data_IF_247485010871
#
_entry.id   IF_247485010871
#
_cell.length_a   1.000
_cell.length_b   1.000
_cell.length_c   1.000
_cell.angle_alpha   90.00
_cell.angle_beta   90.00
_cell.angle_gamma   90.00
#
_symmetry.space_group_name_H-M   'P 1'
#
loop_
_entity.id
_entity.type
_entity.pdbx_description
1 polymer ?
#
# COMPACT_ATOMS: atom_id res chain seq x y z
N UNK A 1 -26.74 51.31 -21.22
CA UNK A 1 -25.89 52.10 -20.42
C UNK A 1 -26.71 52.64 -18.79
N UNK A 2 -26.65 52.00 -18.22
CA UNK A 2 -26.72 52.18 -16.67
C UNK A 2 -27.17 51.06 -15.77
N UNK A 3 -26.11 50.45 -14.79
CA UNK A 3 -26.25 50.89 -14.17
C UNK A 3 -25.70 49.79 -12.82
N UNK A 4 -24.54 50.09 -11.81
CA UNK A 4 -24.61 49.95 -10.46
C UNK A 4 -23.77 49.02 -9.92
N UNK A 5 -22.85 49.59 -8.87
CA UNK A 5 -22.24 48.97 -7.60
C UNK A 5 -21.68 48.05 -7.40
N UNK A 6 -20.68 47.81 -7.27
CA UNK A 6 -19.38 47.12 -6.47
C UNK A 6 -20.14 47.07 -5.33
N UNK A 7 -19.71 46.17 -4.63
CA UNK A 7 -20.28 45.40 -3.37
C UNK A 7 -21.31 44.14 -3.77
N UNK A 8 -21.42 43.09 -2.92
CA UNK A 8 -20.82 42.27 -1.76
C UNK A 8 -20.23 41.03 -2.93
N UNK A 9 -19.17 40.48 -1.61
CA UNK A 9 -18.24 39.43 -1.56
C UNK A 9 -19.33 37.98 -1.14
N UNK A 10 -18.94 37.58 -1.79
CA UNK A 10 -19.52 36.22 -2.45
C UNK A 10 -19.34 35.27 -0.95
N UNK A 11 -19.59 35.41 -0.19
CA UNK A 11 -19.69 35.01 1.51
C UNK A 11 -20.88 34.23 1.62
N UNK A 12 -20.71 32.54 1.64
CA UNK A 12 -21.80 31.72 1.50
C UNK A 12 -22.32 30.52 0.61
N UNK A 13 -20.98 29.62 0.50
CA UNK A 13 -21.38 28.74 -0.01
C UNK A 13 -20.11 27.56 0.49
N UNK A 14 -20.24 28.17 2.06
CA UNK A 14 -20.00 26.79 3.29
C UNK A 14 -20.19 25.32 2.56
N UNK A 15 -19.43 25.07 1.27
CA UNK A 15 -18.80 23.20 1.39
C UNK A 15 -17.45 23.42 1.09
N UNK A 16 -16.60 23.59 2.02
CA UNK A 16 -16.02 22.76 3.08
C UNK A 16 -14.60 22.63 1.89
N UNK A 17 -13.82 23.02 1.90
CA UNK A 17 -12.23 21.83 1.34
C UNK A 17 -12.32 21.04 1.92
N UNK A 18 -12.71 20.24 1.02
CA UNK A 18 -12.08 18.61 0.95
C UNK A 18 -10.74 18.54 0.47
N UNK A 19 -9.80 18.90 1.27
CA UNK A 19 -8.71 18.04 0.93
C UNK A 19 -8.61 17.41 -0.56
N UNK A 20 -7.51 18.29 -1.53
CA UNK A 20 -7.16 17.50 -2.49
C UNK A 20 -6.29 16.26 -1.17
N UNK A 21 -6.70 15.10 -0.82
CA UNK A 21 -5.78 13.86 -1.24
C UNK A 21 -4.90 13.37 -2.37
N UNK A 22 -4.44 13.94 -2.93
CA UNK A 22 -3.68 13.67 -4.06
C UNK A 22 -3.79 11.94 -3.60
N UNK A 23 -4.04 10.89 -4.49
CA UNK A 23 -3.70 10.06 -4.28
C UNK A 23 -2.58 9.59 -4.61
N UNK A 24 -1.35 9.34 -3.84
CA UNK A 24 -0.18 8.90 -4.40
C UNK A 24 -0.51 7.67 -5.12
N UNK A 25 0.34 7.97 -6.11
CA UNK A 25 0.32 6.51 -6.82
C UNK A 25 0.67 5.67 -6.83
N UNK A 26 0.44 4.22 -5.98
CA UNK A 26 1.27 3.40 -5.73
C UNK A 26 1.96 2.75 -6.74
N UNK A 27 3.07 2.52 -6.61
CA UNK A 27 4.24 2.31 -7.54
C UNK A 27 3.91 0.65 -7.74
N UNK A 28 4.13 0.31 -6.22
CA UNK A 28 4.07 -1.47 -5.98
C UNK A 28 3.14 -1.73 -5.02
N UNK A 29 2.23 -2.92 -4.63
CA UNK A 29 1.67 -3.45 -3.66
C UNK A 29 1.72 -4.23 -3.78
N UNK A 30 1.81 -4.99 -1.98
CA UNK A 30 1.64 -6.29 -1.51
C UNK A 30 0.23 -6.51 -1.43
N UNK A 31 -0.19 -7.72 -1.96
CA UNK A 31 -1.25 -8.43 -2.14
C UNK A 31 -1.10 -9.70 -1.46
N UNK A 32 -2.98 -10.39 -1.36
CA UNK A 32 -3.24 -10.62 -0.20
C UNK A 32 -2.07 -12.25 0.07
N UNK A 33 -1.73 -13.20 -1.34
CA UNK A 33 -0.56 -13.93 -1.16
C UNK A 33 0.38 -13.88 0.18
N UNK A 34 1.18 -12.41 0.71
CA UNK A 34 1.81 -12.65 1.60
C UNK A 34 1.37 -12.56 3.11
N UNK A 35 -0.10 -12.88 2.88
CA UNK A 35 -0.80 -12.60 4.49
C UNK A 35 -0.11 -13.86 5.40
N UNK A 36 0.30 -14.28 6.14
CA UNK A 36 0.50 -15.69 6.97
C UNK A 36 1.79 -16.16 6.28
N UNK A 37 2.13 -15.96 5.30
CA UNK A 37 3.38 -16.39 4.88
C UNK A 37 4.47 -15.46 4.72
N UNK A 38 4.55 -14.49 5.02
CA UNK A 38 5.31 -13.01 5.29
C UNK A 38 7.31 -13.74 5.06
N UNK A 39 7.46 -13.96 4.01
CA UNK A 39 8.69 -14.93 3.62
C UNK A 39 9.72 -13.55 3.97
N UNK A 40 9.29 -12.23 3.68
CA UNK A 40 10.57 -11.36 3.96
C UNK A 40 11.90 -11.05 2.81
N UNK A 41 12.04 -11.83 2.01
CA UNK A 41 12.90 -11.93 0.60
C UNK A 41 12.89 -10.73 0.17
N UNK A 42 12.05 -9.73 -0.49
CA UNK A 42 11.76 -8.73 -0.97
C UNK A 42 12.33 -7.59 -0.24
N UNK A 43 12.72 -7.56 1.29
CA UNK A 43 13.31 -6.42 2.10
C UNK A 43 14.70 -6.48 1.50
N UNK A 44 15.58 -7.74 1.48
CA UNK A 44 16.91 -7.53 0.98
C UNK A 44 17.50 -6.98 -0.51
N UNK A 45 16.19 -6.78 -1.45
CA UNK A 45 16.96 -5.77 -2.59
C UNK A 45 15.93 -4.91 -2.72
N UNK A 46 15.56 -4.37 -1.71
CA UNK A 46 14.91 -2.95 -2.02
C UNK A 46 16.12 -1.34 -1.75
N UNK A 47 15.96 -1.04 -2.51
CA UNK A 47 17.28 0.06 -2.76
C UNK A 47 16.81 1.35 -2.04
N UNK A 48 15.81 0.97 -1.27
CA UNK A 48 15.12 2.75 -0.78
C UNK A 48 14.52 2.14 0.81
N UNK A 49 14.33 0.96 1.23
CA UNK A 49 14.15 0.57 1.99
C UNK A 49 12.57 0.46 2.56
N UNK A 50 11.86 0.93 1.59
CA UNK A 50 10.50 1.14 1.56
C UNK A 50 9.30 0.49 2.33
N UNK A 51 9.30 -0.77 2.81
CA UNK A 51 9.04 -1.94 3.50
C UNK A 51 8.49 -1.23 4.58
N UNK A 52 7.30 -1.85 5.27
CA UNK A 52 6.89 -1.57 6.61
C UNK A 52 6.21 -3.34 6.49
N UNK A 53 6.51 -3.53 8.74
CA UNK A 53 6.30 -4.65 8.91
C UNK A 53 5.11 -4.80 9.96
N UNK A 54 4.06 -5.45 9.47
CA UNK A 54 3.08 -5.87 10.16
C UNK A 54 3.18 -7.24 10.97
N UNK A 55 2.33 -7.69 12.02
CA UNK A 55 2.49 -8.99 12.34
C UNK A 55 2.51 -10.06 11.28
N UNK A 56 1.49 -10.30 10.55
CA UNK A 56 1.67 -11.57 9.91
C UNK A 56 1.89 -11.06 7.81
N UNK A 57 2.06 -9.82 8.01
CA UNK A 57 1.96 -9.03 6.35
C UNK A 57 3.07 -8.14 5.90
N UNK A 58 3.41 -7.40 5.11
CA UNK A 58 3.83 -6.62 4.78
C UNK A 58 3.40 -5.73 4.02
N UNK A 59 3.87 -4.26 4.02
CA UNK A 59 3.17 -3.31 2.79
C UNK A 59 4.22 -2.52 2.32
N UNK A 60 4.24 -1.67 0.91
CA UNK A 60 5.34 -0.58 0.78
C UNK A 60 4.76 0.68 0.65
N UNK A 61 4.94 1.43 1.48
CA UNK A 61 5.15 2.77 1.28
C UNK A 61 5.38 3.26 -0.02
N UNK A 62 3.87 4.26 -0.20
CA UNK A 62 4.20 4.59 -1.88
C UNK A 62 5.10 5.73 -1.66
N UNK A 63 4.96 6.82 -0.77
CA UNK A 63 5.65 7.78 -1.17
C UNK A 63 7.29 7.57 -0.97
N UNK A 64 7.79 6.75 -0.54
CA UNK A 64 9.08 5.73 -0.36
C UNK A 64 9.64 5.13 -1.29
N UNK A 65 9.02 4.33 -2.36
CA UNK A 65 9.21 3.55 -3.17
C UNK A 65 9.23 4.05 -4.65
N UNK A 66 10.37 3.66 -5.39
CA UNK A 66 10.70 4.69 -6.60
C UNK A 66 10.17 3.65 -7.98
N UNK A 67 9.80 2.61 -7.66
CA UNK A 67 9.53 2.30 -8.64
C UNK A 67 10.42 1.16 -9.98
N UNK A 68 11.54 0.26 -9.00
CA UNK A 68 12.15 -0.18 -9.55
C UNK A 68 12.17 -1.51 -10.41
N UNK A 69 10.99 -2.06 -9.64
CA UNK A 69 10.15 -3.23 -9.67
C UNK A 69 11.24 -5.10 -9.10
N UNK A 70 12.50 -4.34 -8.55
CA UNK A 70 12.78 -5.15 -8.44
C UNK A 70 12.53 -6.78 -7.26
N UNK A 71 11.34 -6.16 -6.88
CA UNK A 71 11.18 -6.42 -5.35
C UNK A 71 10.38 -7.97 -5.58
N UNK A 72 9.04 -7.83 -7.19
CA UNK A 72 8.18 -8.25 -7.67
C UNK A 72 8.73 -9.73 -7.98
N UNK A 73 10.14 -10.19 -8.51
CA UNK A 73 10.53 -11.57 -8.44
C UNK A 73 10.96 -12.60 -7.25
N UNK A 74 11.11 -11.47 -6.66
CA UNK A 74 12.05 -11.95 -5.33
C UNK A 74 10.80 -12.49 -4.45
N UNK A 75 9.55 -12.59 -4.42
CA UNK A 75 8.88 -12.74 -3.75
C UNK A 75 8.64 -14.24 -3.87
N UNK A 76 8.78 -14.90 -3.49
CA UNK A 76 8.42 -16.87 -3.14
C UNK A 76 6.84 -16.94 -3.36
N UNK A 77 5.57 -16.66 -2.93
CA UNK A 77 4.55 -15.70 -2.91
C UNK A 77 3.95 -15.44 -4.28
N UNK A 78 4.50 -14.59 -5.14
CA UNK A 78 4.11 -14.09 -6.02
C UNK A 78 2.74 -12.57 -6.04
N UNK A 79 3.35 -12.25 -4.61
CA UNK A 79 2.30 -11.57 -4.09
C UNK A 79 2.87 -10.10 -4.39
N UNK A 80 3.70 -9.32 -4.77
CA UNK A 80 3.40 -8.16 -5.28
C UNK A 80 3.46 -7.65 -6.61
N UNK A 81 3.08 -6.44 -6.82
CA UNK A 81 1.92 -6.13 -8.20
C UNK A 81 2.48 -4.93 -8.35
N UNK A 82 2.49 -4.33 -9.49
CA UNK A 82 2.15 -2.92 -9.90
C UNK A 82 1.12 -2.27 -9.76
N UNK A 83 0.93 -1.18 -9.48
CA UNK A 83 -0.72 -0.76 -9.01
C UNK A 83 -1.91 -1.13 -10.41
N UNK A 84 -1.06 -1.29 -11.76
CA UNK A 84 -2.15 -1.81 -12.68
C UNK A 84 -2.25 -3.25 -13.01
N UNK A 85 -1.33 -4.11 -12.07
CA UNK A 85 -1.60 -5.32 -12.43
C UNK A 85 -2.35 -5.73 -10.79
N UNK A 86 -2.67 -4.94 -10.27
CA UNK A 86 -3.07 -5.94 -9.14
C UNK A 86 -4.31 -6.50 -9.56
N UNK A 87 -4.58 -8.03 -9.24
CA UNK A 87 -6.08 -8.92 -9.61
C UNK A 87 -7.71 -7.74 -8.95
N UNK A 88 -8.38 -7.69 -9.99
CA UNK A 88 -9.60 -6.91 -9.77
C UNK A 88 -10.21 -7.66 -8.23
N UNK A 89 -10.13 -8.52 -7.96
CA UNK A 89 -10.53 -8.99 -6.75
C UNK A 89 -9.60 -8.91 -5.50
N UNK A 90 -8.79 -7.57 -5.78
CA UNK A 90 -7.71 -7.39 -5.26
C UNK A 90 -7.40 -6.16 -5.08
N UNK A 91 -8.09 -5.68 -5.40
CA UNK A 91 -8.04 -3.59 -5.74
C UNK A 91 -8.20 -2.93 -3.97
N UNK A 92 -8.65 -3.70 -2.94
CA UNK A 92 -8.31 -3.11 -1.88
C UNK A 92 -7.10 -3.05 -1.02
N UNK A 93 -6.21 -3.94 -1.41
CA UNK A 93 -5.40 -3.48 -0.84
C UNK A 93 -3.86 -2.53 -1.36
N UNK A 94 -4.69 -1.97 -2.20
CA UNK A 94 -3.83 -0.55 -2.85
C UNK A 94 -4.03 0.43 -1.53
N UNK A 95 -5.09 0.59 -1.36
CA UNK A 95 -5.64 1.80 0.17
C UNK A 95 -4.86 1.14 1.26
N UNK A 96 -5.12 -0.42 1.29
CA UNK A 96 -4.48 -0.58 2.47
C UNK A 96 -2.83 -0.94 2.73
N UNK A 97 -2.29 -1.31 1.83
CA UNK A 97 -1.26 -0.63 1.80
C UNK A 97 -0.64 0.82 2.03
N UNK A 98 -1.01 1.83 1.43
CA UNK A 98 -1.03 3.24 1.90
C UNK A 98 -1.03 3.77 3.46
N UNK A 99 -2.40 2.94 3.59
CA UNK A 99 -2.39 2.79 5.09
C UNK A 99 -2.02 2.42 6.32
N UNK A 100 -1.38 1.05 6.27
CA UNK A 100 -0.58 0.34 7.23
C UNK A 100 0.57 0.99 6.73
N UNK A 101 1.21 1.53 5.79
CA UNK A 101 2.82 2.09 5.53
C UNK A 101 2.61 2.81 6.32
N UNK A 102 1.33 4.13 6.98
CA UNK A 102 2.05 4.95 7.98
C UNK A 102 1.77 4.63 9.18
N UNK A 103 1.61 3.73 9.62
CA UNK A 103 1.52 3.02 10.94
C UNK A 103 2.69 1.88 11.65
N UNK A 104 2.81 1.12 10.43
CA UNK A 104 3.81 0.04 10.36
C UNK A 104 5.20 0.14 10.92
N UNK A 105 5.95 0.08 11.52
CA UNK A 105 7.26 0.21 11.55
C UNK A 105 8.48 0.19 10.09
N UNK A 106 9.68 0.35 9.33
CA UNK A 106 10.10 -0.21 8.33
C UNK A 106 11.01 -1.13 9.09
N UNK A 107 11.30 -2.42 8.07
CA UNK A 107 11.84 -3.42 7.84
C UNK A 107 13.00 -3.47 6.61
N UNK A 108 14.09 -3.70 7.03
CA UNK A 108 15.60 -3.10 6.39
C UNK A 108 16.29 -4.12 6.21
N UNK A 109 15.77 -5.64 6.63
CA UNK A 109 16.64 -7.07 6.62
C UNK A 109 15.61 -7.81 6.76
N UNK A 110 15.90 -9.02 5.74
CA UNK A 110 15.01 -10.00 5.76
C UNK A 110 15.04 -10.97 7.43
N UNK A 111 14.47 -11.65 7.76
CA UNK A 111 13.88 -12.26 8.68
C UNK A 111 13.79 -13.63 8.35
N UNK A 112 13.84 -14.50 9.31
CA UNK A 112 13.62 -15.56 8.92
C UNK A 112 12.07 -16.31 9.20
N UNK A 113 11.41 -17.25 7.95
CA UNK A 113 10.39 -17.42 7.62
C UNK A 113 9.34 -18.01 8.64
N UNK A 114 8.06 -17.40 9.13
CA UNK A 114 7.19 -17.87 9.90
C UNK A 114 7.36 -19.57 9.89
N UNK A 115 7.24 -20.22 11.09
CA UNK A 115 6.74 -21.83 10.74
C UNK A 115 6.00 -22.12 10.23
N UNK A 116 4.79 -21.63 9.88
CA UNK A 116 3.25 -21.97 9.57
C UNK A 116 3.38 -21.36 8.42
N UNK A 117 4.22 -20.49 7.63
CA UNK A 117 4.15 -19.87 6.73
C UNK A 117 3.88 -20.91 5.20
N UNK A 118 4.07 -22.37 5.30
CA UNK A 118 4.12 -23.49 4.37
C UNK A 118 2.45 -23.32 4.62
N UNK A 119 1.38 -23.14 5.24
CA UNK A 119 -0.05 -23.77 5.45
C UNK A 119 -0.48 -22.85 4.65
N UNK A 120 0.03 -21.40 4.43
CA UNK A 120 -0.91 -20.12 3.75
C UNK A 120 -0.12 -20.38 2.56
N UNK A 121 0.40 -21.13 1.95
CA UNK A 121 1.34 -21.24 0.62
C UNK A 121 -0.58 -21.52 -0.64
N UNK A 122 -0.69 -21.05 -1.66
CA UNK A 122 -1.90 -20.81 -2.29
C UNK A 122 -2.99 -20.70 -1.84
N UNK A 123 -3.09 -20.87 -1.15
CA UNK A 123 -4.58 -20.15 0.19
C UNK A 123 -5.18 -18.72 -0.85
N UNK A 124 -6.49 -18.50 -1.00
CA UNK A 124 -6.94 -17.48 -1.52
C UNK A 124 -7.72 -17.13 -0.24
N UNK A 125 -8.50 -15.98 0.22
CA UNK A 125 -9.34 -15.19 0.89
C UNK A 125 -8.76 -14.69 2.03
N UNK A 126 -7.31 -14.94 2.15
CA UNK A 126 -6.38 -14.37 3.06
C UNK A 126 -6.58 -13.31 4.31
N UNK A 127 -7.28 -12.02 3.55
CA UNK A 127 -7.22 -11.06 4.41
C UNK A 127 -8.06 -11.23 5.08
N UNK A 128 -8.85 -11.83 5.82
CA UNK A 128 -9.47 -12.59 6.89
C UNK A 128 -8.87 -12.56 7.86
N UNK A 129 -7.46 -13.28 7.87
CA UNK A 129 -6.01 -13.43 8.70
C UNK A 129 -5.11 -12.22 8.89
N UNK A 130 -5.69 -11.29 8.32
CA UNK A 130 -4.58 -9.99 8.39
C UNK A 130 -4.57 -9.66 9.99
N UNK A 131 -3.46 -9.69 10.49
CA UNK A 131 -3.00 -8.60 11.69
C UNK A 131 -2.83 -7.67 11.52
N UNK A 132 -3.48 -6.31 12.07
CA UNK A 132 -3.33 -4.75 12.22
C UNK A 132 -2.19 -4.73 13.49
#
# INVERSE_FOLDING_TARGET
MVCGLQKDYNLFLTFRTLKSKEIPSMPHVVCEACIGCKRTDCVDVCPVDCFREGPNFLVIDPDECIDCAVCIPECPEAAIFAEEDVPEDQQEFIALNAELAREWPSITRRKPYPDDADQYHGVKGKLKFLKR
#
